data_IF_990067487773
#
_entry.id   IF_990067487773
#
_cell.length_a   1.000
_cell.length_b   1.000
_cell.length_c   1.000
_cell.angle_alpha   90.00
_cell.angle_beta   90.00
_cell.angle_gamma   90.00
#
_symmetry.space_group_name_H-M   'P 1'
#
loop_
_entity.id
_entity.type
_entity.pdbx_description
1 polymer ?
#
# COMPACT_ATOMS: atom_id res chain seq x y z
N UNK A 1 18.05 6.78 -2.67
CA UNK A 1 16.45 6.91 -2.55
C UNK A 1 15.93 6.04 -1.55
N UNK A 2 14.61 6.08 -1.29
CA UNK A 2 13.98 5.31 -0.84
C UNK A 2 13.38 4.33 -1.75
N UNK A 3 13.24 3.55 -1.62
CA UNK A 3 11.85 2.24 -2.36
C UNK A 3 10.70 2.59 -2.21
N UNK A 4 10.15 3.24 -3.05
CA UNK A 4 8.83 3.68 -2.77
C UNK A 4 7.42 2.81 -3.62
N UNK A 5 5.92 3.08 -3.87
CA UNK A 5 5.45 2.69 -4.06
C UNK A 5 5.31 2.26 -5.86
N UNK A 6 5.54 3.08 -6.87
CA UNK A 6 6.03 2.79 -8.21
C UNK A 6 7.06 2.00 -8.42
N UNK A 7 7.80 1.84 -7.61
CA UNK A 7 8.97 0.88 -7.74
C UNK A 7 8.53 -0.56 -7.42
N UNK A 8 7.24 -0.44 -6.96
CA UNK A 8 6.62 -2.35 -6.54
C UNK A 8 5.66 -2.59 -7.94
N UNK A 9 5.47 -1.67 -8.81
CA UNK A 9 4.09 -2.09 -9.61
C UNK A 9 4.13 -3.57 -9.63
N UNK A 10 5.20 -3.72 -10.22
CA UNK A 10 5.13 -5.28 -11.15
C UNK A 10 4.75 -6.86 -9.78
N UNK A 11 4.95 -6.16 -8.65
CA UNK A 11 4.37 -7.27 -7.45
C UNK A 11 3.20 -7.59 -7.38
N UNK A 12 2.23 -6.99 -8.10
CA UNK A 12 0.37 -7.22 -8.01
C UNK A 12 -0.15 -7.05 -9.28
N UNK A 13 -1.09 -7.32 -9.24
CA UNK A 13 -2.09 -7.14 -10.66
C UNK A 13 -2.53 -5.52 -11.28
N UNK A 14 -2.12 -5.48 -12.06
CA UNK A 14 -1.96 -3.99 -13.30
C UNK A 14 -3.08 -3.10 -13.13
N UNK A 15 -4.60 -4.43 -12.25
CA UNK A 15 -5.48 -3.09 -12.30
C UNK A 15 -5.72 -2.06 -10.61
N UNK A 16 -4.10 -2.85 -10.35
CA UNK A 16 -4.55 -1.82 -9.06
C UNK A 16 -3.81 -0.63 -9.24
N UNK A 17 -2.88 -0.91 -9.98
CA UNK A 17 -1.59 0.69 -10.48
C UNK A 17 -1.98 1.61 -10.28
N UNK A 18 -3.46 2.25 -10.66
CA UNK A 18 -4.10 3.62 -10.62
C UNK A 18 -4.02 3.81 -9.36
N UNK A 19 -4.75 2.40 -8.18
CA UNK A 19 -5.18 3.12 -7.13
C UNK A 19 -3.27 3.18 -6.26
N UNK A 20 -2.40 2.31 -6.44
CA UNK A 20 -1.37 2.40 -5.77
C UNK A 20 -0.63 3.72 -5.78
N UNK A 21 -0.72 4.42 -7.38
CA UNK A 21 -0.20 5.61 -8.16
C UNK A 21 -0.97 6.93 -7.22
N UNK A 22 -2.33 6.69 -6.76
CA UNK A 22 -2.97 7.64 -5.93
C UNK A 22 -2.51 7.41 -4.49
N UNK A 23 -2.08 5.98 -3.92
CA UNK A 23 -1.73 6.01 -2.79
C UNK A 23 -0.14 7.06 -2.36
N UNK A 24 0.26 6.60 -3.41
CA UNK A 24 1.57 7.31 -3.76
C UNK A 24 1.39 8.87 -3.55
N UNK A 25 0.94 9.54 -4.47
CA UNK A 25 0.53 10.99 -4.34
C UNK A 25 0.24 11.47 -2.97
N UNK A 26 -0.60 10.59 -2.47
CA UNK A 26 -1.03 11.05 -0.93
C UNK A 26 -0.15 10.74 -0.25
N UNK A 27 0.51 10.12 -0.08
CA UNK A 27 1.86 9.66 1.29
C UNK A 27 2.60 10.61 0.78
N UNK A 28 3.16 10.90 -0.33
CA UNK A 28 4.21 12.02 -0.24
C UNK A 28 3.89 13.60 0.53
N UNK A 29 2.11 13.39 0.39
CA UNK A 29 1.83 14.59 1.56
C UNK A 29 2.07 14.49 2.59
N UNK A 30 2.35 13.60 3.88
CA UNK A 30 2.16 12.96 5.00
C UNK A 30 3.34 12.40 5.75
N UNK A 31 4.24 11.51 4.52
CA UNK A 31 5.44 11.08 4.96
C UNK A 31 6.02 10.73 3.53
N UNK A 32 6.54 12.15 3.48
CA UNK A 32 7.59 12.40 1.67
C UNK A 32 8.89 11.42 1.96
N UNK A 33 8.93 10.62 3.06
CA UNK A 33 10.58 9.68 3.27
C UNK A 33 10.16 8.43 3.14
N UNK A 34 8.91 8.33 3.17
CA UNK A 34 8.51 7.16 3.80
C UNK A 34 9.11 5.78 2.56
N UNK A 35 9.55 4.27 3.09
CA UNK A 35 9.89 3.33 1.96
C UNK A 35 8.82 2.23 2.16
N UNK A 36 8.92 1.61 1.19
CA UNK A 36 8.15 -0.21 1.05
C UNK A 36 9.25 -0.93 1.67
N UNK A 37 8.07 -1.83 2.59
CA UNK A 37 8.95 -3.05 3.23
C UNK A 37 8.49 -4.21 2.27
N UNK A 38 7.00 -4.29 1.76
CA UNK A 38 6.34 -5.41 1.22
C UNK A 38 5.29 -4.32 0.33
N UNK A 39 4.91 -4.67 -0.95
CA UNK A 39 3.50 -4.67 -1.58
C UNK A 39 3.65 -6.17 -2.20
N UNK A 40 2.25 -6.41 -1.43
CA UNK A 40 1.66 -7.43 -2.45
C UNK A 40 0.58 -8.24 -2.50
N UNK A 41 -0.13 -8.88 -3.35
CA UNK A 41 -1.59 -9.32 -3.35
C UNK A 41 -1.71 -10.60 -1.56
N UNK A 42 -2.66 -10.21 -1.45
CA UNK A 42 -3.14 -11.13 -0.05
C UNK A 42 -4.84 -11.49 -0.51
N UNK A 43 -4.84 -13.12 -0.10
CA UNK A 43 -6.33 -13.00 -0.43
C UNK A 43 -7.30 -12.18 -1.40
N UNK A 44 -7.02 -11.84 -2.10
CA UNK A 44 -7.46 -11.10 -3.18
C UNK A 44 -7.52 -9.52 -3.25
N UNK A 45 -6.31 -9.39 -1.97
CA UNK A 45 -6.63 -7.81 -1.55
C UNK A 45 -4.88 -7.26 -1.77
N UNK A 46 -4.70 -6.04 -1.98
CA UNK A 46 -3.66 -5.59 -1.31
C UNK A 46 -3.18 -5.51 0.08
N UNK A 47 -1.71 -5.99 -0.04
CA UNK A 47 -1.35 -5.69 1.70
C UNK A 47 0.03 -4.85 1.25
N UNK A 48 -0.50 -4.19 2.36
CA UNK A 48 0.89 -2.75 1.85
C UNK A 48 2.14 -2.49 3.33
N UNK A 49 2.80 -2.67 3.69
CA UNK A 49 3.58 -2.85 4.74
C UNK A 49 4.52 -1.13 4.44
N UNK A 50 4.87 -0.24 4.90
CA UNK A 50 5.70 0.72 4.90
C UNK A 50 6.21 1.19 6.18
N UNK A 51 7.75 1.31 5.76
CA UNK A 51 8.45 2.26 7.19
C UNK A 51 8.46 4.07 7.08
N UNK A 52 7.48 4.28 8.34
CA UNK A 52 7.03 5.65 8.38
C UNK A 52 7.63 5.64 9.76
N UNK A 53 7.79 6.91 10.28
CA UNK A 53 8.32 8.08 11.21
C UNK A 53 9.42 7.06 12.28
N UNK A 54 9.61 6.55 13.26
CA UNK A 54 10.22 6.17 13.96
C UNK A 54 10.65 4.83 13.38
N UNK A 55 10.22 3.79 12.49
CA UNK A 55 11.09 2.85 11.62
C UNK A 55 11.59 3.01 10.50
N UNK A 56 10.78 4.70 9.93
CA UNK A 56 11.60 4.79 8.84
C UNK A 56 13.30 5.05 9.43
N UNK A 57 13.21 6.17 10.80
CA UNK A 57 13.94 6.92 11.68
C UNK A 57 15.06 5.97 11.52
N UNK A 58 14.75 4.71 12.13
CA UNK A 58 15.73 3.79 12.19
C UNK A 58 16.13 2.80 11.37
N UNK A 59 15.44 2.60 10.24
CA UNK A 59 16.21 1.78 8.73
C UNK A 59 16.97 2.82 7.93
N UNK A 60 16.77 3.88 8.63
CA UNK A 60 17.83 4.65 7.71
C UNK A 60 19.69 4.98 8.50
N UNK A 61 19.43 3.68 9.67
CA UNK A 61 20.75 3.78 10.50
C UNK A 61 21.01 4.61 11.90
N UNK A 62 19.86 5.44 11.90
CA UNK A 62 19.89 6.59 13.01
C UNK A 62 19.49 5.64 14.52
N UNK A 63 20.35 6.21 15.58
CA UNK A 63 20.14 5.41 16.61
C UNK A 63 19.28 6.02 17.89
N UNK A 64 19.37 7.33 17.81
CA UNK A 64 19.05 8.18 18.85
C UNK A 64 17.13 7.67 19.04
N UNK A 65 17.36 8.26 20.20
CA UNK A 65 15.91 7.95 20.79
C UNK A 65 15.13 8.83 20.72
N UNK A 66 14.07 9.45 19.73
CA UNK A 66 13.62 10.85 19.75
C UNK A 66 12.80 11.25 21.13
N UNK A 67 13.03 12.45 21.02
CA UNK A 67 12.48 13.53 22.26
C UNK A 67 10.74 13.21 22.52
N UNK A 68 9.94 13.77 23.19
CA UNK A 68 8.78 13.72 23.37
C UNK A 68 7.84 14.43 22.08
N UNK A 69 8.58 15.46 21.35
CA UNK A 69 8.22 16.33 20.61
C UNK A 69 8.20 15.47 18.76
N UNK A 70 9.67 14.95 18.98
CA UNK A 70 9.77 14.06 17.68
C UNK A 70 9.21 12.81 17.94
N UNK A 71 8.75 11.94 19.05
CA UNK A 71 8.00 10.85 19.05
C UNK A 71 6.05 11.02 18.71
N UNK A 72 6.02 12.19 19.37
CA UNK A 72 4.70 13.14 18.59
C UNK A 72 4.71 13.17 16.95
N UNK A 73 5.19 13.33 16.48
CA UNK A 73 5.66 14.00 14.94
C UNK A 73 5.42 12.38 14.20
N UNK A 74 6.36 11.62 14.58
CA UNK A 74 6.40 10.17 14.14
C UNK A 74 4.47 9.59 14.12
N UNK A 75 4.31 9.73 15.51
CA UNK A 75 2.67 8.91 15.46
C UNK A 75 2.20 9.66 14.83
N UNK A 76 2.03 10.82 14.65
CA UNK A 76 1.11 11.92 13.62
C UNK A 76 0.93 11.40 12.27
N UNK A 77 2.29 11.23 11.68
CA UNK A 77 3.22 10.16 10.35
C UNK A 77 2.75 9.20 10.13
N UNK A 78 2.85 8.13 11.31
CA UNK A 78 2.55 6.73 11.08
C UNK A 78 0.61 6.76 11.16
N UNK A 79 -0.08 7.25 11.51
CA UNK A 79 -1.24 7.19 11.94
C UNK A 79 -1.99 7.80 10.57
N UNK A 80 -1.58 8.89 9.54
CA UNK A 80 -1.83 8.68 8.69
C UNK A 80 -1.33 8.74 7.31
N UNK A 81 -0.39 8.27 7.32
CA UNK A 81 0.41 7.13 6.40
C UNK A 81 -1.02 5.55 6.69
N UNK A 82 -0.64 5.29 7.80
CA UNK A 82 -1.79 3.80 8.29
C UNK A 82 -3.22 3.96 7.60
N UNK A 83 -3.78 5.54 8.02
CA UNK A 83 -5.21 5.99 7.40
C UNK A 83 -5.01 5.45 5.73
N UNK A 84 -4.41 5.87 5.19
CA UNK A 84 -4.02 6.00 3.59
C UNK A 84 -4.05 4.91 3.21
N UNK A 85 -3.13 3.53 3.66
CA UNK A 85 -3.05 2.30 2.95
C UNK A 85 -4.46 1.80 3.80
N UNK A 86 -4.84 1.81 4.57
CA UNK A 86 -6.10 1.05 5.26
C UNK A 86 -7.18 1.44 4.08
N UNK A 87 -7.29 2.83 3.57
CA UNK A 87 -8.06 3.14 2.29
C UNK A 87 -8.39 2.40 1.09
N UNK A 88 -6.73 2.15 0.94
CA UNK A 88 -6.37 1.85 -0.54
C UNK A 88 -6.33 -0.09 -0.41
N UNK A 89 -6.24 -0.66 0.73
CA UNK A 89 -6.68 -1.63 0.60
C UNK A 89 -7.58 -2.69 0.89
N UNK A 90 -8.73 -1.43 1.56
CA UNK A 90 -10.12 -1.84 1.49
C UNK A 90 -10.76 -1.61 -0.13
N UNK A 91 -10.24 -0.45 -0.86
CA UNK A 91 -10.22 -0.46 -2.11
C UNK A 91 -10.15 -1.17 -3.17
N UNK A 92 -8.93 -1.91 -3.04
CA UNK A 92 -8.39 -3.42 -3.32
C UNK A 92 -9.24 -4.64 -3.48
N UNK A 93 -10.44 -4.28 -2.36
CA UNK A 93 -11.09 -5.74 -2.35
C UNK A 93 -12.12 -5.58 -2.92
N UNK A 94 -12.92 -4.50 -3.47
CA UNK A 94 -14.15 -4.31 -5.04
C UNK A 94 -13.66 -4.00 -6.04
N UNK A 95 -11.92 -3.89 -6.06
CA UNK A 95 -11.40 -3.12 -7.60
C UNK A 95 -10.59 -4.76 -8.14
N UNK A 96 -11.23 -4.96 -9.35
CA UNK A 96 -10.58 -6.46 -10.23
C UNK A 96 -8.92 -6.07 -10.38
N UNK A 97 -7.75 -6.85 -10.01
CA UNK A 97 -6.37 -7.19 -10.30
C UNK A 97 -6.11 -6.60 -11.63
N UNK A 98 -6.81 -7.61 -12.35
CA UNK A 98 -6.65 -7.89 -13.60
C UNK A 98 -6.44 -6.47 -14.40
N UNK A 99 -7.75 -5.49 -14.24
CA UNK A 99 -8.36 -4.59 -15.51
C UNK A 99 -8.63 -3.30 -14.85
N UNK A 100 -8.79 -3.53 -13.20
CA UNK A 100 -9.60 -1.85 -12.45
C UNK A 100 -10.94 -1.63 -12.99
N UNK A 101 -11.34 -2.65 -13.41
CA UNK A 101 -12.69 -2.46 -13.33
C UNK A 101 -13.37 -2.90 -12.04
N UNK A 102 -14.46 -2.42 -11.50
CA UNK A 102 -15.40 -2.71 -10.54
C UNK A 102 -15.58 -4.21 -10.18
N UNK A 103 -14.87 -5.10 -9.06
CA UNK A 103 -14.39 -6.75 -8.99
C UNK A 103 -15.49 -7.09 -7.44
N UNK A 104 -15.60 -8.61 -7.49
CA UNK A 104 -16.04 -8.66 -6.21
C UNK A 104 -15.12 -10.40 -5.91
N UNK A 105 -14.83 -10.33 -4.72
CA UNK A 105 -14.03 -11.18 -4.13
C UNK A 105 -14.74 -12.85 -5.00
N UNK A 106 -13.65 -13.44 -5.65
CA UNK A 106 -13.98 -15.05 -6.04
C UNK A 106 -13.36 -15.88 -5.68
N UNK A 107 -13.45 -16.93 -5.38
CA UNK A 107 -12.91 -18.00 -5.06
C UNK A 107 -12.80 -19.16 -5.83
N UNK A 108 -11.94 -19.66 -6.44
CA UNK A 108 -11.32 -20.28 -7.57
C UNK A 108 -10.09 -21.29 -7.35
N UNK A 109 -9.02 -21.42 -7.62
CA UNK A 109 -7.83 -21.95 -7.47
C UNK A 109 -7.19 -21.30 -6.57
N UNK A 110 -7.58 -20.04 -6.16
CA UNK A 110 -6.88 -18.65 -5.48
C UNK A 110 -7.54 -18.16 -5.64
N UNK A 111 -7.97 -17.02 -3.88
CA UNK A 111 -8.87 -16.11 -3.93
C UNK A 111 -8.35 -14.85 -4.74
N UNK A 112 -9.16 -14.06 -5.10
CA UNK A 112 -9.04 -13.01 -6.28
C UNK A 112 -10.15 -12.21 -6.30
N UNK A 113 -9.80 -11.18 -6.73
CA UNK A 113 -10.80 -9.83 -6.91
C UNK A 113 -10.84 -9.71 -8.21
N UNK A 114 -12.25 -10.02 -8.87
CA UNK A 114 -12.28 -9.79 -10.38
C UNK A 114 -13.40 -9.38 -10.75
N UNK A 115 -13.37 -8.54 -11.86
CA UNK A 115 -14.78 -8.65 -12.92
C UNK A 115 -15.35 -9.56 -13.46
N UNK A 116 -16.51 -9.59 -13.52
CA UNK A 116 -16.69 -10.85 -14.52
C UNK A 116 -16.08 -11.50 -15.79
N UNK A 117 -15.92 -10.21 -16.63
CA UNK A 117 -15.26 -10.44 -17.85
C UNK A 117 -14.02 -11.22 -17.20
N UNK A 118 -13.12 -10.22 -16.38
CA UNK A 118 -11.90 -11.28 -15.88
C UNK A 118 -11.83 -12.59 -15.49
N UNK A 119 -12.84 -12.83 -14.96
CA UNK A 119 -13.10 -14.25 -14.38
C UNK A 119 -13.58 -15.23 -15.17
N UNK A 120 -13.98 -14.83 -16.54
CA UNK A 120 -14.75 -15.63 -17.34
C UNK A 120 -13.66 -16.25 -18.40
N UNK A 121 -12.14 -15.13 -18.37
CA UNK A 121 -11.14 -15.19 -19.09
C UNK A 121 -9.63 -15.73 -18.65
N UNK A 122 -9.44 -16.07 -17.27
CA UNK A 122 -8.41 -15.84 -16.58
C UNK A 122 -8.32 -17.18 -15.41
#
# INVERSE_FOLDING_TARGET
>A
MPEQIPDHLDFVGHGWHPLLRRLHEQLLAVSPTYSVQQVKEKYGTLRIQLYTGMLRHLSMGNTDWPDPDQAARYKAEDDAARALVHAAEQESARTCEACGSPGELRERAWIKTLCDNCAAHG
#
